data_IF_911414309212
#
_entry.id   IF_911414309212
#
_cell.length_a   1.000
_cell.length_b   1.000
_cell.length_c   1.000
_cell.angle_alpha   90.00
_cell.angle_beta   90.00
_cell.angle_gamma   90.00
#
_symmetry.space_group_name_H-M   'P 1'
#
loop_
_entity.id
_entity.type
_entity.pdbx_description
1 polymer ?
#
# COMPACT_ATOMS: atom_id res chain seq x y z
N UNK A 1 -34.79 -54.37 -12.98
CA UNK A 1 -34.54 -52.96 -13.85
C UNK A 1 -34.64 -51.87 -12.41
N UNK A 2 -33.84 -51.34 -12.31
CA UNK A 2 -33.85 -50.41 -11.09
C UNK A 2 -34.40 -48.33 -11.66
N UNK A 3 -35.18 -48.52 -11.14
CA UNK A 3 -35.34 -46.97 -11.85
C UNK A 3 -34.96 -45.89 -10.78
N UNK A 4 -33.30 -45.31 -12.00
CA UNK A 4 -32.79 -44.11 -11.03
C UNK A 4 -33.70 -43.13 -10.49
N UNK A 5 -34.06 -42.63 -9.73
CA UNK A 5 -35.37 -41.38 -9.22
C UNK A 5 -34.01 -40.00 -8.98
N UNK A 6 -34.18 -39.46 -10.39
CA UNK A 6 -33.14 -38.09 -10.47
C UNK A 6 -33.76 -37.19 -8.71
N UNK A 7 -33.59 -36.42 -8.42
CA UNK A 7 -33.82 -36.04 -7.04
C UNK A 7 -33.86 -34.33 -7.76
N UNK A 8 -34.79 -33.98 -7.57
CA UNK A 8 -34.64 -32.36 -8.42
C UNK A 8 -33.78 -31.60 -8.18
N UNK A 9 -33.71 -30.82 -8.87
CA UNK A 9 -32.18 -29.23 -8.66
C UNK A 9 -33.27 -28.66 -7.94
N UNK A 10 -32.20 -28.69 -6.46
CA UNK A 10 -32.60 -27.34 -5.98
C UNK A 10 -32.47 -25.85 -6.17
N UNK A 11 -33.67 -25.44 -6.49
CA UNK A 11 -33.88 -23.72 -6.78
C UNK A 11 -33.11 -22.79 -5.49
N UNK A 12 -32.49 -23.11 -4.62
CA UNK A 12 -31.95 -21.95 -4.36
C UNK A 12 -30.53 -21.39 -5.00
N UNK A 13 -30.11 -22.18 -6.04
CA UNK A 13 -28.75 -21.47 -6.44
C UNK A 13 -29.01 -20.55 -7.21
N UNK A 14 -29.97 -20.26 -7.76
CA UNK A 14 -31.04 -18.82 -9.06
C UNK A 14 -30.27 -17.70 -8.14
N UNK A 15 -30.55 -17.15 -6.84
CA UNK A 15 -30.55 -16.37 -5.74
C UNK A 15 -28.97 -15.86 -5.75
N UNK A 16 -28.06 -16.30 -6.24
CA UNK A 16 -26.56 -16.22 -6.28
C UNK A 16 -26.31 -14.66 -6.83
N UNK A 17 -27.42 -14.72 -7.57
CA UNK A 17 -27.29 -13.16 -8.00
C UNK A 17 -27.48 -11.62 -6.99
N UNK A 18 -28.46 -12.17 -6.27
CA UNK A 18 -29.11 -10.78 -5.87
C UNK A 18 -28.02 -10.84 -3.96
N UNK A 19 -27.85 -11.60 -3.61
CA UNK A 19 -26.65 -11.96 -2.82
C UNK A 19 -25.42 -11.01 -2.91
N UNK A 20 -25.15 -10.64 -4.27
CA UNK A 20 -23.80 -10.17 -4.17
C UNK A 20 -23.69 -8.04 -3.91
N UNK A 21 -24.68 -7.51 -4.60
CA UNK A 21 -24.92 -6.29 -4.09
C UNK A 21 -24.83 -5.97 -2.88
N UNK A 22 -25.41 -5.98 -1.56
CA UNK A 22 -24.79 -5.85 -0.20
C UNK A 22 -23.21 -5.63 -0.58
N UNK A 23 -22.63 -6.71 -0.96
CA UNK A 23 -21.06 -6.52 -0.72
C UNK A 23 -20.41 -5.40 -1.60
N UNK A 24 -21.33 -5.29 -2.90
CA UNK A 24 -20.12 -4.24 -3.90
C UNK A 24 -20.74 -2.74 -2.95
N UNK A 25 -22.39 -2.57 -1.71
CA UNK A 25 -22.57 -1.59 -1.62
C UNK A 25 -21.39 -1.13 -0.12
N UNK A 26 -20.69 -2.22 0.21
CA UNK A 26 -19.60 -2.21 1.61
C UNK A 26 -18.30 -1.77 0.95
N UNK A 27 -17.98 -2.17 -0.14
CA UNK A 27 -17.16 -1.33 -0.72
C UNK A 27 -17.15 -0.28 -1.28
N UNK A 28 -18.16 0.84 -1.72
CA UNK A 28 -18.75 1.77 -2.53
C UNK A 28 -17.84 3.12 -1.65
N UNK A 29 -18.27 2.93 -0.44
CA UNK A 29 -17.35 4.05 0.53
C UNK A 29 -16.13 4.17 0.72
N UNK A 30 -15.59 3.00 0.85
CA UNK A 30 -13.96 2.94 0.32
C UNK A 30 -13.72 3.23 -1.00
N UNK A 31 -14.09 2.48 -2.03
CA UNK A 31 -13.57 2.84 -3.53
C UNK A 31 -13.89 4.72 -3.55
N UNK A 32 -14.95 5.06 -3.63
CA UNK A 32 -14.91 6.69 -3.75
C UNK A 32 -14.28 7.32 -2.70
N UNK A 33 -13.67 6.69 -1.75
CA UNK A 33 -12.70 7.71 -1.32
C UNK A 33 -11.30 7.50 -1.68
N UNK A 34 -10.60 6.48 -2.14
CA UNK A 34 -9.75 6.13 -2.59
C UNK A 34 -9.76 6.73 -3.98
N UNK A 35 -10.87 6.83 -4.49
CA UNK A 35 -11.02 7.26 -6.03
C UNK A 35 -10.36 9.26 -5.68
N UNK A 36 -11.02 9.65 -4.86
CA UNK A 36 -11.44 10.94 -4.25
C UNK A 36 -9.70 11.72 -3.91
N UNK A 37 -9.22 10.46 -2.86
CA UNK A 37 -8.04 11.26 -2.20
C UNK A 37 -6.48 10.37 -2.45
N UNK A 38 -6.78 9.22 -3.56
CA UNK A 38 -5.29 8.84 -4.22
C UNK A 38 -5.67 9.08 -5.83
N UNK A 39 -6.78 9.03 -6.60
CA UNK A 39 -6.60 9.01 -7.93
C UNK A 39 -7.01 10.30 -8.56
N UNK A 40 -7.33 11.03 -7.77
CA UNK A 40 -7.64 12.53 -8.38
C UNK A 40 -6.57 13.47 -8.32
N UNK A 41 -5.88 13.31 -6.96
CA UNK A 41 -4.30 14.54 -7.12
C UNK A 41 -3.12 13.71 -7.80
N UNK A 42 -3.28 12.37 -8.55
CA UNK A 42 -2.16 11.81 -9.64
C UNK A 42 -2.78 12.87 -10.95
N UNK A 43 -3.75 13.08 -10.96
CA UNK A 43 -3.74 14.11 -12.48
C UNK A 43 -3.23 15.14 -11.96
N UNK A 44 -2.65 15.88 -10.64
CA UNK A 44 -1.75 16.56 -10.76
C UNK A 44 -0.08 16.54 -11.14
N UNK A 45 0.39 15.62 -11.48
CA UNK A 45 1.73 14.94 -11.64
C UNK A 45 1.49 15.71 -13.59
N UNK A 46 0.81 15.94 -14.00
CA UNK A 46 0.86 16.94 -14.98
C UNK A 46 1.99 18.07 -14.85
N UNK A 47 1.92 18.57 -13.86
CA UNK A 47 2.62 19.54 -14.01
C UNK A 47 3.68 19.79 -13.76
N UNK A 48 4.64 18.63 -13.41
CA UNK A 48 5.73 18.06 -13.25
C UNK A 48 6.25 18.02 -14.87
N UNK A 49 5.40 18.40 -15.98
CA UNK A 49 5.96 18.62 -17.32
C UNK A 49 5.67 19.71 -17.70
N UNK A 50 4.70 21.19 -17.25
CA UNK A 50 4.99 22.43 -17.11
C UNK A 50 5.33 23.23 -16.28
N UNK A 51 5.85 24.17 -16.87
CA UNK A 51 6.15 25.42 -16.37
C UNK A 51 5.40 26.37 -15.16
N UNK A 52 5.03 25.56 -14.50
CA UNK A 52 3.74 25.84 -13.43
C UNK A 52 3.74 27.39 -12.62
N UNK A 53 2.99 28.13 -12.86
CA UNK A 53 2.85 29.42 -12.56
C UNK A 53 1.77 29.31 -12.03
N UNK A 54 1.14 29.62 -10.23
CA UNK A 54 0.30 29.42 -9.84
C UNK A 54 -0.89 30.57 -9.87
N UNK A 55 -0.03 31.77 -10.74
CA UNK A 55 -0.99 32.52 -10.90
C UNK A 55 -1.64 32.36 -12.56
N UNK A 56 -1.54 31.72 -12.87
CA UNK A 56 -1.84 31.03 -14.32
C UNK A 56 -2.82 30.19 -14.48
N UNK A 57 -2.82 29.49 -13.14
CA UNK A 57 -3.45 28.21 -12.81
C UNK A 57 -3.19 27.17 -13.67
N UNK A 58 -3.85 26.02 -13.69
CA UNK A 58 -3.43 24.82 -14.15
C UNK A 58 -3.23 24.11 -15.53
N UNK A 59 -3.72 25.70 -16.56
CA UNK A 59 -4.10 25.23 -17.71
C UNK A 59 -3.49 26.08 -18.50
N UNK A 60 -3.05 27.40 -17.94
CA UNK A 60 -2.29 28.63 -18.88
C UNK A 60 -0.62 28.54 -18.07
N UNK A 61 0.35 27.57 -18.09
CA UNK A 61 0.97 27.37 -17.97
C UNK A 61 1.78 26.27 -19.00
N UNK A 62 2.82 26.95 -19.81
CA UNK A 62 3.63 26.03 -20.62
C UNK A 62 4.60 24.75 -20.87
N UNK A 63 4.22 23.91 -21.78
CA UNK A 63 4.58 22.74 -21.75
C UNK A 63 6.10 22.64 -21.81
N UNK A 64 6.80 22.33 -20.59
CA UNK A 64 8.38 22.40 -20.96
C UNK A 64 8.86 20.81 -21.17
N UNK A 65 7.99 19.72 -21.04
CA UNK A 65 8.68 18.54 -21.32
C UNK A 65 9.23 17.83 -19.89
N UNK A 66 10.21 17.37 -20.42
CA UNK A 66 11.24 16.59 -19.54
C UNK A 66 12.11 17.64 -18.82
N UNK A 67 12.36 18.90 -19.15
CA UNK A 67 13.31 20.22 -18.61
C UNK A 67 13.26 19.63 -17.00
N UNK A 68 12.34 19.94 -16.28
CA UNK A 68 12.12 19.49 -14.82
C UNK A 68 13.20 18.09 -14.15
N UNK A 69 12.83 17.12 -15.23
CA UNK A 69 13.48 15.85 -14.79
C UNK A 69 15.19 16.17 -15.25
N UNK A 70 15.62 16.60 -16.30
CA UNK A 70 17.26 16.66 -16.47
C UNK A 70 17.83 17.89 -15.59
N UNK A 71 16.65 18.78 -14.94
CA UNK A 71 17.18 19.87 -13.91
C UNK A 71 17.90 18.70 -12.65
N UNK A 72 17.10 17.73 -12.13
CA UNK A 72 17.08 17.39 -11.23
C UNK A 72 18.46 16.36 -11.03
N UNK A 73 17.84 15.75 -12.36
CA UNK A 73 19.53 14.64 -12.50
C UNK A 73 21.00 14.96 -12.59
N UNK A 74 21.35 16.67 -13.48
CA UNK A 74 22.36 17.28 -13.21
C UNK A 74 22.47 17.58 -12.01
N UNK A 75 21.70 18.04 -10.43
CA UNK A 75 22.60 18.42 -9.37
C UNK A 75 22.92 17.60 -8.58
N UNK A 76 24.29 17.34 -8.20
CA UNK A 76 24.54 16.48 -7.63
C UNK A 76 23.83 16.20 -5.73
N UNK A 77 23.28 17.36 -5.36
CA UNK A 77 22.84 16.83 -4.35
C UNK A 77 21.63 15.54 -4.52
N UNK A 78 20.71 15.88 -5.84
CA UNK A 78 19.64 14.88 -5.93
C UNK A 78 20.10 13.78 -6.11
N UNK A 79 21.05 13.43 -6.70
CA UNK A 79 21.96 12.50 -7.27
C UNK A 79 22.37 11.55 -5.96
N UNK A 80 22.75 12.19 -4.68
CA UNK A 80 23.18 11.90 -3.58
C UNK A 80 21.59 11.41 -2.47
N UNK A 81 20.56 12.44 -2.73
CA UNK A 81 19.54 11.85 -1.96
C UNK A 81 19.00 10.73 -2.75
N UNK A 82 19.28 10.31 -4.22
CA UNK A 82 18.55 9.08 -4.94
C UNK A 82 19.41 7.82 -4.10
N UNK A 83 21.02 7.67 -3.81
CA UNK A 83 21.65 6.92 -3.52
C UNK A 83 21.36 6.43 -2.23
N UNK A 84 21.30 7.78 -1.55
CA UNK A 84 21.33 7.42 -0.29
C UNK A 84 19.66 7.15 0.47
N UNK A 85 18.81 7.11 -0.46
CA UNK A 85 17.07 6.52 -0.35
C UNK A 85 17.32 4.90 -0.48
N UNK A 86 18.30 4.53 -2.32
CA UNK A 86 18.22 3.38 -2.44
C UNK A 86 19.02 2.93 -1.15
N UNK A 87 20.26 3.10 -0.88
CA UNK A 87 20.95 1.90 0.17
C UNK A 87 20.03 1.85 1.74
N UNK A 88 19.71 3.03 1.88
CA UNK A 88 18.55 3.18 3.38
C UNK A 88 17.56 2.06 3.25
N UNK A 89 16.96 2.29 2.01
CA UNK A 89 15.63 1.37 1.43
C UNK A 89 15.65 -0.26 1.58
N UNK A 90 17.22 -0.59 0.55
CA UNK A 90 17.87 -2.15 1.04
C UNK A 90 18.33 -2.63 2.30
N UNK A 91 19.12 -1.26 2.67
CA UNK A 91 19.12 -1.93 3.80
C UNK A 91 18.06 -1.81 5.07
N UNK A 92 16.88 -1.32 5.03
CA UNK A 92 15.79 -1.50 5.71
C UNK A 92 15.35 -2.80 5.25
N UNK A 93 15.18 -3.19 3.70
CA UNK A 93 14.15 -4.34 3.71
C UNK A 93 14.82 -5.59 4.01
N UNK A 94 16.57 -5.15 4.17
CA UNK A 94 17.40 -6.46 4.55
C UNK A 94 17.03 -7.06 6.09
N UNK A 95 17.16 -5.77 7.03
CA UNK A 95 17.38 -5.53 8.22
C UNK A 95 15.82 -5.80 9.22
N UNK A 96 14.75 -5.22 8.45
CA UNK A 96 13.32 -5.31 8.59
C UNK A 96 12.70 -7.07 8.55
N UNK A 97 13.35 -7.61 7.72
CA UNK A 97 13.11 -9.34 7.55
C UNK A 97 14.07 -10.21 8.60
N UNK A 98 15.42 -9.86 8.77
CA UNK A 98 16.75 -10.60 9.88
C UNK A 98 16.12 -10.14 11.36
N UNK A 99 16.33 -8.80 11.47
CA UNK A 99 15.85 -8.49 13.12
C UNK A 99 14.51 -9.58 14.01
N UNK A 100 13.21 -9.19 13.23
CA UNK A 100 12.52 -9.50 13.41
C UNK A 100 12.35 -10.95 13.47
N UNK A 101 13.06 -12.31 12.58
CA UNK A 101 13.01 -13.48 12.31
C UNK A 101 14.04 -13.92 14.20
N UNK A 102 15.21 -13.28 13.99
CA UNK A 102 15.92 -13.48 15.08
C UNK A 102 15.60 -13.39 16.06
N UNK A 103 14.66 -12.21 16.62
CA UNK A 103 14.16 -11.58 17.66
C UNK A 103 13.06 -13.20 18.24
N UNK A 104 12.53 -13.28 17.17
CA UNK A 104 11.20 -14.33 17.52
C UNK A 104 12.18 -15.55 17.68
N UNK A 105 12.82 -16.03 17.23
CA UNK A 105 13.42 -17.15 17.65
C UNK A 105 14.02 -17.43 18.70
N UNK A 106 14.73 -16.07 19.06
CA UNK A 106 15.59 -15.84 20.54
C UNK A 106 14.21 -16.04 21.69
N UNK A 107 13.40 -15.42 21.16
CA UNK A 107 12.04 -15.56 22.25
C UNK A 107 11.33 -16.47 22.31
N UNK A 108 11.57 -17.50 21.20
CA UNK A 108 11.02 -18.91 21.34
C UNK A 108 11.87 -19.80 22.32
N UNK A 109 12.90 -19.45 22.22
CA UNK A 109 13.80 -20.78 22.99
C UNK A 109 13.70 -20.21 24.97
N UNK A 110 12.80 -19.07 24.96
CA UNK A 110 12.47 -18.38 26.61
C UNK A 110 11.52 -19.62 26.97
N UNK A 111 12.03 -20.51 27.87
CA UNK A 111 11.10 -21.49 28.85
C UNK A 111 10.07 -20.57 29.51
N UNK A 112 10.68 -19.41 30.28
CA UNK A 112 10.04 -18.84 31.29
C UNK A 112 9.11 -17.83 30.66
N UNK A 113 7.74 -18.51 31.16
CA UNK A 113 6.62 -17.21 30.21
C UNK A 113 6.37 -16.05 30.83
N UNK A 114 6.67 -15.34 32.10
CA UNK A 114 6.33 -14.24 32.88
C UNK A 114 7.45 -13.18 31.91
N UNK A 115 8.98 -13.75 31.39
CA UNK A 115 10.17 -13.27 31.00
C UNK A 115 10.05 -13.28 29.65
N UNK A 116 9.52 -13.88 28.83
CA UNK A 116 8.73 -13.98 27.69
C UNK A 116 7.44 -12.68 27.54
N UNK A 117 6.66 -12.83 28.41
CA UNK A 117 5.61 -11.52 28.33
C UNK A 117 6.14 -10.56 28.77
N UNK A 118 6.74 -9.93 29.14
CA UNK A 118 7.44 -8.70 29.73
C UNK A 118 8.44 -8.09 28.52
N UNK A 119 9.37 -9.04 28.17
CA UNK A 119 10.06 -8.60 26.94
C UNK A 119 9.37 -8.37 25.36
N UNK A 120 8.61 -9.19 25.04
CA UNK A 120 7.14 -8.83 24.33
C UNK A 120 6.75 -7.41 24.29
N UNK A 121 6.16 -7.24 25.47
CA UNK A 121 5.39 -5.96 25.72
C UNK A 121 6.60 -4.85 25.46
N UNK A 122 7.74 -4.74 26.18
CA UNK A 122 9.19 -3.97 25.97
C UNK A 122 9.47 -3.37 24.78
N UNK A 123 9.48 -4.64 23.59
CA UNK A 123 10.27 -4.89 22.58
C UNK A 123 8.83 -4.05 21.53
N UNK A 124 7.22 -3.94 21.50
CA UNK A 124 6.15 -3.58 21.25
C UNK A 124 6.18 -1.89 21.16
N UNK A 125 6.31 -2.20 22.65
CA UNK A 125 6.39 -0.18 23.47
C UNK A 125 6.89 0.65 22.61
N UNK A 126 7.93 0.76 21.69
CA UNK A 126 8.63 1.94 21.04
C UNK A 126 7.68 2.23 19.68
N UNK A 127 7.04 1.10 19.28
CA UNK A 127 6.25 1.68 18.18
C UNK A 127 4.54 1.84 18.35
N UNK A 128 4.32 2.18 19.66
CA UNK A 128 3.26 3.11 20.17
C UNK A 128 3.63 4.54 20.46
N UNK A 129 4.49 4.85 20.75
CA UNK A 129 5.30 6.05 21.18
C UNK A 129 5.72 6.73 20.12
#
# INVERSE_FOLDING_TARGET
METVTVKPLNASRLRAGSIRWPLYMMILPAFILTIVFSYIPMGGLIIAFQDFRPARGFTGSDWVGTKHFLAMFSTTESIHAFWNTLIIASLKMIFQLIVPIVFALLLNEIRNMPLKRTVQTLVYLPHFL
#
